data_IF_086926896798
#
_entry.id   IF_086926896798
#
_cell.length_a   1.000
_cell.length_b   1.000
_cell.length_c   1.000
_cell.angle_alpha   90.00
_cell.angle_beta   90.00
_cell.angle_gamma   90.00
#
_symmetry.space_group_name_H-M   'P 1'
#
loop_
_entity.id
_entity.type
_entity.pdbx_description
1 polymer ?
#
# COMPACT_ATOMS: atom_id res chain seq x y z
N UNK A 1 -2.88 -6.08 9.50
CA UNK A 1 -1.66 -4.93 9.13
C UNK A 1 -1.74 -5.93 7.48
N UNK A 2 -1.32 -5.15 6.58
CA UNK A 2 -0.95 -5.96 5.17
C UNK A 2 0.52 -5.59 4.74
N UNK A 3 1.25 -6.45 4.27
CA UNK A 3 3.04 -6.48 4.01
C UNK A 3 2.55 -6.34 2.37
N UNK A 4 3.67 -5.47 1.63
CA UNK A 4 3.97 -5.25 0.78
C UNK A 4 5.03 -6.17 -0.08
N UNK A 5 5.87 -6.94 0.06
CA UNK A 5 6.91 -7.33 -0.80
C UNK A 5 7.55 -6.79 -2.09
N UNK A 6 8.37 -5.83 -2.19
CA UNK A 6 9.03 -5.87 -3.45
C UNK A 6 10.24 -6.48 -3.91
N UNK A 7 9.89 -7.50 -5.03
CA UNK A 7 11.13 -8.10 -5.76
C UNK A 7 12.14 -7.14 -6.61
N UNK A 8 13.33 -7.13 -5.90
CA UNK A 8 14.34 -6.61 -6.87
C UNK A 8 14.83 -6.74 -8.15
N UNK A 9 13.61 -7.45 -9.29
CA UNK A 9 13.81 -8.06 -10.77
C UNK A 9 14.29 -6.81 -11.82
N UNK A 10 13.44 -5.86 -10.73
CA UNK A 10 13.77 -4.39 -11.82
C UNK A 10 14.30 -3.58 -11.45
N UNK A 11 15.09 -2.91 -12.29
CA UNK A 11 15.85 -1.63 -11.55
C UNK A 11 15.76 -0.51 -11.14
N UNK A 12 13.88 -0.64 -11.14
CA UNK A 12 13.13 1.08 -10.84
C UNK A 12 12.61 0.47 -9.59
N UNK A 13 12.59 -0.79 -8.85
CA UNK A 13 12.01 -1.38 -7.51
C UNK A 13 12.50 -0.84 -6.45
N UNK A 14 13.68 -0.42 -6.42
CA UNK A 14 14.52 0.88 -5.12
C UNK A 14 14.32 1.65 -5.17
N UNK A 15 14.08 2.98 -6.50
CA UNK A 15 13.73 4.23 -6.57
C UNK A 15 12.18 3.54 -6.31
N UNK A 16 11.66 3.06 -6.63
CA UNK A 16 9.81 2.85 -6.62
C UNK A 16 9.22 2.76 -5.16
N UNK A 17 10.54 1.98 -4.28
CA UNK A 17 10.44 1.49 -2.72
C UNK A 17 10.97 2.95 -1.76
N UNK A 18 12.10 3.70 -2.51
CA UNK A 18 12.52 4.63 -1.80
C UNK A 18 11.39 5.83 -2.01
N UNK A 19 11.00 5.57 -3.19
CA UNK A 19 9.97 7.24 -3.17
C UNK A 19 8.43 6.75 -2.63
N UNK A 20 7.70 5.92 -2.17
CA UNK A 20 6.86 5.34 -1.08
C UNK A 20 6.82 5.49 -0.04
N UNK A 21 8.50 4.89 0.92
CA UNK A 21 8.94 5.49 2.09
C UNK A 21 9.09 6.85 2.25
N UNK A 22 9.57 7.61 1.30
CA UNK A 22 9.95 9.55 1.63
C UNK A 22 8.24 10.14 1.42
N UNK A 23 7.18 9.34 0.46
CA UNK A 23 6.33 10.43 0.50
C UNK A 23 5.12 10.10 1.53
N UNK A 24 5.01 8.64 1.56
CA UNK A 24 4.02 7.99 2.80
C UNK A 24 4.19 8.13 3.90
N UNK A 25 5.30 8.13 4.61
CA UNK A 25 5.94 7.81 5.52
C UNK A 25 5.53 9.60 6.07
N UNK A 26 5.29 10.55 5.45
CA UNK A 26 5.85 12.04 5.85
C UNK A 26 3.73 12.55 6.15
N UNK A 27 2.87 11.71 5.33
CA UNK A 27 1.36 12.12 4.88
C UNK A 27 0.75 11.08 6.40
N UNK A 28 0.27 11.67 6.82
CA UNK A 28 -1.07 10.79 8.02
C UNK A 28 -2.26 11.64 7.65
N UNK A 29 -3.23 11.18 7.09
CA UNK A 29 -4.38 11.91 6.53
C UNK A 29 -5.24 10.51 6.10
N UNK A 30 -6.83 11.60 6.97
CA UNK A 30 -7.65 10.39 7.23
C UNK A 30 -8.21 9.55 5.74
N UNK A 31 -7.80 9.98 4.75
CA UNK A 31 -8.05 9.12 3.19
C UNK A 31 -6.71 8.58 2.36
N UNK A 32 -5.69 8.26 3.37
CA UNK A 32 -4.52 7.75 2.67
C UNK A 32 -4.06 6.33 3.50
N UNK A 33 -3.85 5.55 2.86
CA UNK A 33 -3.71 4.47 3.56
C UNK A 33 -2.15 4.57 4.23
N UNK A 34 -2.29 4.43 5.95
CA UNK A 34 -1.47 4.76 6.82
C UNK A 34 0.17 3.57 6.58
N UNK A 35 1.22 3.87 5.78
CA UNK A 35 2.21 3.41 6.39
C UNK A 35 2.90 3.33 7.79
N UNK A 36 3.04 1.99 8.50
CA UNK A 36 3.14 1.36 9.61
C UNK A 36 4.68 1.44 9.49
N UNK A 37 5.32 0.89 8.45
CA UNK A 37 6.74 0.75 8.74
C UNK A 37 7.53 0.32 7.36
N UNK A 38 8.84 0.04 7.36
CA UNK A 38 9.17 -0.90 5.96
C UNK A 38 10.46 -2.01 6.50
N UNK A 39 10.96 -2.29 5.72
CA UNK A 39 12.46 -3.35 5.92
C UNK A 39 12.95 -2.83 4.60
N UNK A 40 14.26 -2.10 4.84
CA UNK A 40 15.52 -1.95 3.61
C UNK A 40 16.64 -2.33 4.27
N UNK A 41 16.20 -3.72 4.18
CA UNK A 41 17.85 -4.54 4.67
C UNK A 41 18.19 -5.56 3.42
N UNK A 42 19.56 -5.33 3.39
CA UNK A 42 19.96 -6.07 2.12
C UNK A 42 18.87 -6.14 0.50
N UNK A 43 18.75 -7.51 0.34
CA UNK A 43 17.62 -7.46 -1.16
C UNK A 43 16.35 -7.46 -0.36
N UNK A 44 16.19 -7.13 0.84
CA UNK A 44 14.89 -7.23 1.20
C UNK A 44 14.28 -5.48 1.17
N UNK A 45 12.80 -5.30 0.35
CA UNK A 45 11.85 -4.11 0.42
C UNK A 45 10.78 -4.25 0.83
N UNK A 46 10.43 -4.02 1.60
CA UNK A 46 8.88 -4.39 2.47
C UNK A 46 8.49 -2.96 3.00
N UNK A 47 7.19 -3.07 2.41
CA UNK A 47 6.37 -1.97 3.44
C UNK A 47 5.34 -2.54 4.22
N UNK A 48 4.77 -2.14 5.07
CA UNK A 48 3.82 -2.81 6.54
C UNK A 48 2.94 -1.55 6.38
N UNK A 49 1.55 -1.78 5.68
CA UNK A 49 0.52 -0.52 5.52
C UNK A 49 -0.41 -1.35 6.96
N UNK A 50 -1.28 -0.43 6.98
CA UNK A 50 -2.72 -0.73 8.11
C UNK A 50 -3.40 -1.46 6.93
N UNK A 51 -4.59 -2.38 7.58
CA UNK A 51 -5.08 -3.33 6.61
C UNK A 51 -6.45 -1.99 6.63
N UNK A 52 -6.94 -1.99 4.83
CA UNK A 52 -8.24 -1.86 4.65
C UNK A 52 -9.03 -2.91 4.27
N UNK A 53 -9.75 -3.31 5.56
CA UNK A 53 -10.68 -4.07 5.58
C UNK A 53 -11.88 -4.60 4.68
N UNK A 54 -12.09 -3.54 4.10
CA UNK A 54 -13.30 -3.03 3.21
C UNK A 54 -13.03 -3.42 1.89
N UNK A 55 -11.81 -3.78 1.07
CA UNK A 55 -10.82 -3.76 0.53
C UNK A 55 -11.10 -2.53 -0.90
N UNK A 56 -11.38 -2.98 -1.93
CA UNK A 56 -11.23 -1.97 -3.20
C UNK A 56 -12.15 -1.13 -3.35
N UNK A 57 -12.22 0.28 -3.98
CA UNK A 57 -13.73 1.08 -4.61
C UNK A 57 -13.84 -0.36 -5.98
N UNK A 58 -13.07 -0.90 -6.52
CA UNK A 58 -13.37 -1.36 -7.83
C UNK A 58 -14.44 -2.39 -7.43
N UNK A 59 -13.61 -3.17 -6.37
CA UNK A 59 -14.77 -4.37 -5.64
C UNK A 59 -16.18 -3.56 -5.69
N UNK A 60 -16.66 -3.00 -5.46
CA UNK A 60 -18.13 -2.18 -4.70
C UNK A 60 -18.39 -1.87 -6.17
N UNK A 61 -17.86 -1.04 -6.92
CA UNK A 61 -18.60 -0.95 -8.04
C UNK A 61 -18.55 -1.78 -9.74
N UNK A 62 -18.26 -2.71 -9.53
CA UNK A 62 -17.42 -3.50 -10.80
C UNK A 62 -17.79 -5.32 -10.51
N UNK A 63 -18.00 -5.23 -8.89
CA UNK A 63 -18.42 -7.09 -8.80
C UNK A 63 -20.19 -6.48 -8.40
N UNK A 64 -20.38 -7.96 -8.21
CA UNK A 64 -22.47 -7.94 -7.86
C UNK A 64 -22.38 -7.42 -7.00
N UNK A 65 -21.46 -6.52 -6.18
CA UNK A 65 -21.72 -6.28 -4.70
C UNK A 65 -22.00 -4.68 -4.80
N UNK A 66 -23.47 -4.33 -5.08
CA UNK A 66 -23.91 -3.25 -5.34
C UNK A 66 -24.33 -2.07 -4.09
N UNK A 67 -23.46 -1.26 -3.55
CA UNK A 67 -23.72 -0.30 -2.60
C UNK A 67 -25.39 0.04 -2.30
N UNK A 68 -26.37 -0.44 -1.02
CA UNK A 68 -27.05 -0.04 -1.00
C UNK A 68 -27.22 1.37 -0.48
N UNK A 69 -27.81 2.31 -1.65
CA UNK A 69 -28.22 3.86 -0.91
C UNK A 69 -29.29 3.73 -0.62
N UNK A 70 -29.65 3.69 0.54
CA UNK A 70 -30.78 4.06 0.83
C UNK A 70 -30.70 5.00 2.02
#
# INVERSE_FOLDING_TARGET
>A
IVVKKLHKMLKDSDKEFKIEVNVISQTHHKNLVRLLGYCDEGEHRILVYELMSNGTLANFLFEDFKPKWN
#
